data_IF_051196099288
#
_entry.id   IF_051196099288
#
_cell.length_a   1.000
_cell.length_b   1.000
_cell.length_c   1.000
_cell.angle_alpha   90.00
_cell.angle_beta   90.00
_cell.angle_gamma   90.00
#
_symmetry.space_group_name_H-M   'P 1'
#
loop_
_entity.id
_entity.type
_entity.pdbx_description
1 polymer ?
#
# COMPACT_ATOMS: atom_id res chain seq x y z
N UNK A 1 19.71 14.39 -1.38
CA UNK A 1 19.28 14.43 -2.78
C UNK A 1 18.15 13.95 -2.79
N UNK A 2 16.37 13.96 -2.64
CA UNK A 2 15.32 14.05 -3.01
C UNK A 2 15.30 13.14 -4.68
N UNK A 3 15.47 12.53 -5.32
CA UNK A 3 15.18 11.84 -6.86
C UNK A 3 13.15 11.73 -6.87
N UNK A 4 13.20 11.50 -8.11
CA UNK A 4 11.51 11.58 -8.60
C UNK A 4 10.92 10.09 -8.11
N UNK A 5 12.03 9.42 -7.81
CA UNK A 5 11.28 7.94 -6.97
C UNK A 5 11.44 8.03 -5.51
N UNK A 6 12.47 8.68 -4.90
CA UNK A 6 12.12 8.72 -3.51
C UNK A 6 11.00 9.65 -3.12
N UNK A 7 10.78 10.69 -3.62
CA UNK A 7 9.11 11.45 -3.58
C UNK A 7 8.03 10.52 -3.75
N UNK A 8 7.80 10.00 -4.97
CA UNK A 8 6.86 9.19 -4.78
C UNK A 8 6.91 8.05 -4.27
N UNK A 9 7.91 7.38 -3.59
CA UNK A 9 7.53 6.42 -2.32
C UNK A 9 7.27 7.14 -1.17
N UNK A 10 7.29 8.55 -0.79
CA UNK A 10 6.72 9.00 0.17
C UNK A 10 5.48 9.36 0.26
N UNK A 11 5.06 9.98 -1.28
CA UNK A 11 3.82 9.76 -1.15
C UNK A 11 2.81 9.26 -1.01
N UNK A 12 3.05 7.88 -2.20
CA UNK A 12 2.55 6.49 -1.64
C UNK A 12 2.68 5.60 -0.13
N UNK A 13 3.75 5.96 0.73
CA UNK A 13 3.82 6.01 2.30
C UNK A 13 3.06 6.69 2.89
N UNK A 14 2.56 7.59 2.57
CA UNK A 14 1.97 8.86 3.39
C UNK A 14 0.46 8.36 3.00
N UNK A 15 0.24 8.16 1.83
CA UNK A 15 -1.42 7.45 1.33
C UNK A 15 -1.45 6.76 2.18
N UNK A 16 -0.64 5.41 1.95
CA UNK A 16 -0.93 4.19 3.00
C UNK A 16 -1.34 4.48 4.42
N UNK A 17 -0.48 5.50 5.16
CA UNK A 17 -0.62 6.17 6.57
C UNK A 17 -1.95 6.59 6.72
N UNK A 18 -2.20 7.42 5.97
CA UNK A 18 -4.07 7.80 5.80
C UNK A 18 -5.10 6.76 5.69
N UNK A 19 -4.61 5.50 4.66
CA UNK A 19 -5.89 4.61 4.52
C UNK A 19 -5.99 4.07 6.00
N UNK A 20 -4.82 3.79 6.81
CA UNK A 20 -4.99 3.04 7.83
C UNK A 20 -5.40 3.99 9.11
N UNK A 21 -5.46 5.28 9.49
CA UNK A 21 -5.53 6.41 10.58
C UNK A 21 -7.25 5.82 10.23
N UNK A 22 -7.38 5.37 12.17
CA UNK A 22 -8.87 5.36 12.55
C UNK A 22 -9.38 6.66 13.24
N UNK A 23 -10.42 6.46 13.41
CA UNK A 23 -11.56 7.73 13.39
C UNK A 23 -11.52 9.28 12.45
N UNK A 24 -10.98 8.65 11.33
CA UNK A 24 -11.43 9.87 10.81
C UNK A 24 -13.16 10.30 10.76
N UNK A 25 -13.64 11.40 10.35
CA UNK A 25 -14.83 12.10 9.83
C UNK A 25 -15.23 11.28 8.62
N UNK A 26 -16.10 11.29 7.96
CA UNK A 26 -16.69 10.69 7.06
C UNK A 26 -16.01 11.83 5.71
N UNK A 27 -15.97 13.27 5.96
CA UNK A 27 -15.47 14.12 4.78
C UNK A 27 -14.15 13.54 4.37
N UNK A 28 -13.31 13.63 5.55
CA UNK A 28 -11.71 13.30 5.63
C UNK A 28 -11.57 11.86 5.09
N UNK A 29 -12.53 11.40 5.36
CA UNK A 29 -12.28 9.81 5.12
C UNK A 29 -12.74 9.56 3.23
N UNK A 30 -13.56 10.76 2.80
CA UNK A 30 -14.17 10.61 1.18
C UNK A 30 -12.73 11.12 1.08
N UNK A 31 -11.88 12.55 1.27
CA UNK A 31 -10.52 12.77 0.69
C UNK A 31 -9.29 11.68 0.68
N UNK A 32 -9.58 10.84 1.25
CA UNK A 32 -8.28 9.88 1.49
C UNK A 32 -8.94 9.36 0.61
N UNK A 33 -9.82 8.62 0.16
CA UNK A 33 -10.24 7.37 -1.19
C UNK A 33 -10.31 8.39 -2.44
N UNK A 34 -10.98 9.62 -2.43
CA UNK A 34 -10.33 9.89 -3.66
C UNK A 34 -8.60 10.69 -4.03
N UNK A 35 -8.06 10.54 -3.15
CA UNK A 35 -6.57 11.23 -3.24
C UNK A 35 -6.05 9.45 -4.07
N UNK A 36 -6.29 8.31 -3.27
CA UNK A 36 -6.25 6.73 -3.55
C UNK A 36 -6.66 6.90 -4.83
N UNK A 37 -7.86 6.83 -5.52
CA UNK A 37 -8.82 6.98 -6.14
C UNK A 37 -7.96 7.39 -7.38
N UNK A 38 -7.53 8.78 -7.51
CA UNK A 38 -6.08 9.60 -8.14
C UNK A 38 -5.00 8.96 -8.60
N UNK A 39 -4.33 8.08 -7.89
CA UNK A 39 -2.95 7.42 -7.33
C UNK A 39 -3.32 6.60 -8.18
N UNK A 40 -4.43 5.54 -8.22
CA UNK A 40 -4.44 3.68 -8.64
C UNK A 40 -4.83 3.94 -10.07
N UNK A 41 -5.21 5.31 -10.64
CA UNK A 41 -6.07 5.17 -11.55
C UNK A 41 -4.46 5.80 -12.84
N UNK A 42 -3.22 5.83 -12.93
CA UNK A 42 -2.29 6.05 -13.47
C UNK A 42 -1.88 4.72 -14.14
N UNK A 43 -2.29 3.68 -13.74
CA UNK A 43 -2.18 2.06 -14.37
C UNK A 43 -3.11 1.59 -14.50
N UNK A 44 -3.61 1.08 -15.32
CA UNK A 44 -5.16 -0.13 -15.72
C UNK A 44 -4.73 -1.75 -15.76
N UNK A 45 -4.87 -1.59 -14.28
CA UNK A 45 -4.42 -3.38 -14.36
C UNK A 45 -5.58 -4.21 -12.97
N UNK A 46 -5.95 -5.50 -13.07
CA UNK A 46 -6.25 -5.94 -12.26
C UNK A 46 -6.49 -5.13 -10.52
N UNK A 47 -5.11 -5.60 -10.44
CA UNK A 47 -4.99 -5.49 -8.98
C UNK A 47 -5.47 -3.42 -8.77
N UNK A 48 -5.49 -2.36 -9.84
CA UNK A 48 -5.56 -1.22 -9.53
C UNK A 48 -7.54 -1.34 -9.65
N UNK A 49 -7.74 -2.38 -11.03
CA UNK A 49 -9.65 -2.25 -10.82
C UNK A 49 -10.13 -2.88 -9.26
N UNK A 50 -9.83 -3.52 -9.02
CA UNK A 50 -9.78 -4.32 -7.37
C UNK A 50 -10.06 -3.38 -6.69
N UNK A 51 -9.11 -2.52 -6.39
CA UNK A 51 -8.80 -1.09 -5.45
C UNK A 51 -10.25 -0.25 -5.39
N UNK A 52 -10.39 0.10 -7.03
CA UNK A 52 -11.23 1.45 -7.41
C UNK A 52 -12.84 0.17 -6.99
N UNK A 53 -12.43 -0.84 -7.35
CA UNK A 53 -14.23 -1.46 -6.91
C UNK A 53 -14.31 -1.28 -5.54
N UNK A 54 -13.76 -1.44 -4.42
CA UNK A 54 -13.49 -1.44 -3.20
C UNK A 54 -14.08 -0.02 -2.50
N UNK A 55 -13.32 1.18 -3.40
CA UNK A 55 -13.94 2.28 -2.74
C UNK A 55 -15.04 2.72 -2.83
N UNK A 56 -15.01 2.73 -4.64
CA UNK A 56 -16.57 2.74 -4.74
C UNK A 56 -17.48 1.91 -3.84
N UNK A 57 -17.05 0.58 -3.08
CA UNK A 57 -18.09 0.25 -2.30
C UNK A 57 -18.08 0.56 -1.00
N UNK A 58 -17.16 1.31 -0.64
CA UNK A 58 -16.46 2.02 0.64
C UNK A 58 -17.55 3.37 0.48
N UNK A 59 -17.39 4.07 -0.18
CA UNK A 59 -18.30 5.36 -0.49
C UNK A 59 -19.61 4.91 -0.38
N UNK A 60 -20.16 4.06 -1.45
CA UNK A 60 -21.83 4.09 -1.62
C UNK A 60 -22.00 3.19 -0.11
N UNK A 61 -21.51 2.84 0.55
CA UNK A 61 -21.90 1.72 2.16
C UNK A 61 -21.68 3.35 3.12
N UNK A 62 -21.14 4.26 2.73
CA UNK A 62 -20.80 5.53 3.70
C UNK A 62 -22.27 6.25 3.59
N UNK A 63 -22.32 6.67 2.43
CA UNK A 63 -23.61 7.22 2.01
C UNK A 63 -24.89 7.23 2.06
N UNK A 64 -24.90 5.54 1.86
CA UNK A 64 -26.06 4.99 3.25
C UNK A 64 -26.23 4.73 4.73
N UNK A 65 -25.45 5.07 5.55
CA UNK A 65 -25.07 5.40 6.83
C UNK A 65 -24.62 4.22 7.42
N UNK A 66 -24.14 3.44 6.49
CA UNK A 66 -23.38 2.26 7.38
C UNK A 66 -22.48 2.49 8.15
N UNK A 67 -22.73 1.94 9.54
CA UNK A 67 -21.59 2.21 10.92
C UNK A 67 -19.99 1.74 10.87
N UNK A 68 -19.13 2.65 10.70
CA UNK A 68 -18.02 2.33 10.18
C UNK A 68 -17.41 1.31 10.86
N UNK A 69 -17.77 0.80 12.04
CA UNK A 69 -16.99 -0.67 12.69
C UNK A 69 -17.43 -1.99 11.50
N UNK A 70 -18.52 -1.93 10.50
CA UNK A 70 -19.02 -2.50 9.66
C UNK A 70 -18.19 -2.38 8.64
N UNK A 71 -17.39 -1.25 8.20
CA UNK A 71 -16.56 -1.26 7.13
C UNK A 71 -14.56 -1.81 7.38
N UNK A 72 -15.04 -1.83 8.86
CA UNK A 72 -13.81 -2.61 9.10
C UNK A 72 -12.95 -3.64 8.30
N UNK A 73 -13.98 -4.74 7.89
CA UNK A 73 -12.84 -5.43 6.97
C UNK A 73 -13.08 -4.86 5.59
N UNK A 74 -13.64 -3.88 4.99
CA UNK A 74 -13.39 -3.12 3.54
C UNK A 74 -12.81 -2.70 3.61
N UNK A 75 -11.77 -1.71 4.98
CA UNK A 75 -10.53 -0.43 5.08
C UNK A 75 -9.54 -1.47 5.17
N UNK A 76 -9.45 -2.96 5.73
CA UNK A 76 -8.70 -3.57 5.76
C UNK A 76 -7.92 -4.09 4.53
N UNK A 77 -9.21 -4.85 3.51
CA UNK A 77 -9.01 -5.25 2.44
C UNK A 77 -8.66 -3.52 1.08
N UNK A 78 -8.91 -2.89 1.29
CA UNK A 78 -8.65 -1.57 0.38
C UNK A 78 -7.05 -1.73 1.12
N UNK A 79 -6.44 -1.29 2.05
CA UNK A 79 -5.29 -1.46 2.64
C UNK A 79 -4.27 -2.64 2.14
N UNK A 80 -4.81 -3.60 2.04
CA UNK A 80 -4.21 -4.66 1.56
C UNK A 80 -3.54 -4.41 0.15
N UNK A 81 -4.31 -4.26 -0.37
CA UNK A 81 -4.61 -4.09 -2.04
C UNK A 81 -3.24 -3.39 -2.42
N UNK A 82 -3.95 -1.87 -1.48
CA UNK A 82 -2.85 -0.66 -2.28
C UNK A 82 -1.19 -1.00 -0.96
N UNK A 83 -1.19 -1.94 0.09
CA UNK A 83 0.08 -2.11 0.28
C UNK A 83 0.61 -3.43 -0.95
N UNK A 84 0.21 -4.23 -1.94
CA UNK A 84 0.55 -4.87 -2.65
C UNK A 84 0.98 -3.81 -3.62
N UNK A 85 -0.23 -2.82 -4.17
CA UNK A 85 0.44 -1.94 -5.10
C UNK A 85 1.56 -1.42 -4.94
N UNK A 86 1.97 -0.98 -3.70
CA UNK A 86 3.19 0.50 -3.21
C UNK A 86 4.27 -0.78 -3.70
N UNK A 87 4.33 -1.67 -3.05
CA UNK A 87 5.32 -2.90 -3.36
C UNK A 87 5.55 -3.60 -4.69
N UNK A 88 4.93 -3.08 -5.87
CA UNK A 88 5.22 -3.59 -7.23
C UNK A 88 6.01 -2.40 -8.09
N UNK A 89 7.34 -2.64 -8.42
CA UNK A 89 8.42 -2.13 -8.97
C UNK A 89 7.90 -1.12 -10.13
N UNK A 90 6.63 -1.87 -10.68
CA UNK A 90 6.33 -0.68 -11.70
C UNK A 90 5.60 0.13 -11.38
N UNK A 91 5.31 0.24 -10.15
CA UNK A 91 4.35 1.55 -9.20
C UNK A 91 5.13 2.60 -8.82
N UNK A 92 6.43 1.98 -7.80
CA UNK A 92 7.20 2.35 -6.96
C UNK A 92 8.55 1.95 -7.74
N UNK A 93 9.51 2.80 -8.09
CA UNK A 93 10.60 2.19 -8.53
C UNK A 93 11.75 2.30 -7.35
N UNK A 94 11.78 2.99 -6.57
CA UNK A 94 12.54 2.97 -5.29
C UNK A 94 12.57 1.21 -4.77
N UNK A 95 11.47 0.36 -4.69
CA UNK A 95 11.39 -0.61 -4.47
C UNK A 95 12.07 -1.69 -5.54
N UNK A 96 12.14 -1.22 -6.87
CA UNK A 96 13.39 -2.65 -7.37
C UNK A 96 14.60 -2.13 -6.76
N UNK A 97 15.08 -0.89 -6.23
CA UNK A 97 16.39 -0.39 -5.61
C UNK A 97 16.47 -1.03 -4.21
N UNK A 98 15.67 -1.60 -3.45
CA UNK A 98 15.67 -2.20 -2.88
C UNK A 98 15.64 -3.49 -2.39
N UNK A 99 14.77 -4.75 -3.60
CA UNK A 99 14.16 -5.57 -4.11
C UNK A 99 16.00 -6.12 -4.86
N UNK A 100 16.76 -5.50 -5.41
CA UNK A 100 18.44 -5.20 -5.77
C UNK A 100 19.27 -5.59 -4.90
N UNK A 101 19.25 -4.89 -3.41
CA UNK A 101 19.91 -5.29 -2.86
C UNK A 101 19.45 -6.21 -1.89
N UNK A 102 18.20 -7.15 -2.04
CA UNK A 102 17.32 -8.05 -1.22
C UNK A 102 18.36 -9.08 -2.06
N UNK A 103 18.05 -9.46 -3.17
CA UNK A 103 18.61 -10.14 -4.25
C UNK A 103 19.99 -10.40 -4.11
N UNK A 104 20.92 -9.07 -4.06
CA UNK A 104 22.41 -9.29 -3.69
C UNK A 104 22.72 -10.09 -2.21
N UNK A 105 22.12 -9.57 -1.11
CA UNK A 105 22.08 -10.25 0.45
C UNK A 105 21.46 -11.50 0.29
N UNK A 106 20.40 -11.83 -0.83
CA UNK A 106 19.67 -13.42 -0.49
C UNK A 106 20.71 -14.28 -1.32
N UNK A 107 21.61 -13.85 -1.92
CA UNK A 107 22.75 -14.97 -2.25
C UNK A 107 23.62 -14.95 -1.54
N UNK A 108 24.09 -14.40 -1.13
CA UNK A 108 25.18 -13.66 0.31
C UNK A 108 24.56 -15.11 1.62
N UNK A 109 23.14 -14.89 1.74
CA UNK A 109 22.72 -15.57 2.88
C UNK A 109 22.65 -16.79 2.41
N UNK A 110 22.01 -17.54 1.39
CA UNK A 110 21.95 -18.33 0.76
C UNK A 110 23.28 -19.73 0.78
N UNK A 111 24.42 -18.70 0.49
CA UNK A 111 25.53 -19.34 0.84
C UNK A 111 26.22 -19.93 2.14
N UNK A 112 25.50 -18.55 3.26
CA UNK A 112 25.79 -19.61 4.53
C UNK A 112 24.82 -20.38 5.66
N UNK A 113 23.75 -20.08 5.36
CA UNK A 113 22.52 -20.77 6.51
C UNK A 113 21.42 -21.39 5.52
N UNK A 114 21.20 -22.67 5.95
CA UNK A 114 19.89 -23.15 5.59
C UNK A 114 18.05 -22.58 6.66
N UNK A 115 18.16 -22.22 7.35
CA UNK A 115 17.13 -22.30 8.86
C UNK A 115 17.10 -20.97 8.80
N UNK A 116 16.68 -19.75 8.36
CA UNK A 116 16.21 -18.69 9.35
C UNK A 116 14.92 -18.28 8.01
N UNK A 117 13.79 -18.36 7.67
CA UNK A 117 12.35 -18.17 7.08
C UNK A 117 11.01 -17.54 7.93
N UNK A 118 11.60 -17.00 9.15
CA UNK A 118 10.70 -16.16 10.32
C UNK A 118 11.17 -14.74 10.61
N UNK A 119 12.35 -14.34 10.00
CA UNK A 119 12.87 -12.82 10.23
C UNK A 119 12.53 -11.84 9.10
N UNK A 120 12.57 -11.88 7.97
CA UNK A 120 12.63 -11.07 7.32
C UNK A 120 11.33 -10.29 6.95
N UNK A 121 9.88 -10.41 7.38
CA UNK A 121 9.13 -9.47 7.84
C UNK A 121 9.45 -8.10 9.05
N UNK A 122 10.40 -7.70 9.61
CA UNK A 122 10.70 -6.97 10.12
C UNK A 122 11.10 -5.74 9.85
N UNK A 123 12.21 -6.43 8.67
CA UNK A 123 12.78 -4.93 7.86
C UNK A 123 12.44 -4.54 7.11
N UNK A 124 10.96 -5.34 6.66
CA UNK A 124 10.17 -4.12 5.31
C UNK A 124 9.31 -3.11 6.40
N UNK A 125 8.55 -3.13 7.77
CA UNK A 125 8.05 -2.17 8.37
C UNK A 125 9.45 -0.92 8.71
N UNK A 126 10.55 -1.32 8.49
CA UNK A 126 11.85 0.24 8.51
C UNK A 126 11.73 0.99 7.17
N UNK A 127 10.69 0.41 6.01
CA UNK A 127 10.82 1.17 5.04
C UNK A 127 9.23 1.92 4.60
N UNK A 128 8.61 1.63 5.27
CA UNK A 128 7.21 2.00 5.41
C UNK A 128 6.85 3.05 6.69
#
# INVERSE_FOLDING_TARGET
MDTQFTIRARELQNIYKCIMLKNLSQDERLDVLLTLKHTVKEHECKLTQEILELIDREVDLMMRGVKHHNLEGLRKRIATLFFHYIKTPLFNPEVARHLKVIDIFFLVFLSQNSKICNGQLKNLQILL
#
